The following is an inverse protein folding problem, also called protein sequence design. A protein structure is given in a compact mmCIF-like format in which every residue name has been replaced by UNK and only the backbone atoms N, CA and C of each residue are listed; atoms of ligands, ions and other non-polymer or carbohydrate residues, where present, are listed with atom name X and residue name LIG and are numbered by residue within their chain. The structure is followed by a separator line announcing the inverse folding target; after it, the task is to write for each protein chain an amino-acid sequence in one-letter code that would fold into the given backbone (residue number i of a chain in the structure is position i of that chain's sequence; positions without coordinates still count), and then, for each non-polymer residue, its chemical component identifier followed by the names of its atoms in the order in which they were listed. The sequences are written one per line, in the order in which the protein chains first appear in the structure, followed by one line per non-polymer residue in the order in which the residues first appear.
data_IF_660540128111
#
_entry.id   IF_660540128111
#
_cell.length_a   1.000
_cell.length_b   1.000
_cell.length_c   1.000
_cell.angle_alpha   90.00
_cell.angle_beta   90.00
_cell.angle_gamma   90.00
#
_symmetry.space_group_name_H-M   'P 1'
#
loop_
_entity.id
_entity.type
_entity.pdbx_description
1 polymer ?
#
# COMPACT_ATOMS: atom_id res chain seq x y z
N UNK A 1 22.88 7.92 11.59
CA UNK A 1 21.79 9.06 11.37
C UNK A 1 20.24 8.82 11.52
N UNK A 2 20.25 9.17 12.77
CA UNK A 2 18.44 8.35 13.41
C UNK A 2 17.59 9.20 12.61
N UNK A 3 16.79 7.98 11.76
CA UNK A 3 15.66 8.62 11.27
C UNK A 3 14.92 8.75 12.08
N UNK A 4 14.66 10.06 12.50
CA UNK A 4 12.81 9.77 13.24
C UNK A 4 11.76 9.88 12.24
N UNK A 5 11.52 8.32 12.14
CA UNK A 5 10.26 8.36 11.04
C UNK A 5 8.55 8.84 12.37
N UNK A 6 8.65 9.49 12.93
CA UNK A 6 8.01 9.75 13.85
C UNK A 6 7.21 11.58 13.33
N UNK A 7 5.76 11.23 13.47
CA UNK A 7 5.31 13.02 13.15
C UNK A 7 4.88 12.63 12.06
N UNK A 8 4.45 13.72 11.17
CA UNK A 8 3.86 13.73 9.56
C UNK A 8 3.92 12.75 9.07
N UNK A 9 5.47 12.77 8.68
CA UNK A 9 5.65 11.68 7.76
C UNK A 9 5.19 10.27 8.00
N UNK A 10 5.09 9.70 9.20
CA UNK A 10 4.76 8.43 9.52
C UNK A 10 3.30 8.38 8.89
N UNK A 11 2.46 9.67 8.92
CA UNK A 11 0.86 9.51 9.04
C UNK A 11 0.89 9.65 7.49
N UNK A 12 2.11 10.38 6.65
CA UNK A 12 1.46 10.49 5.25
C UNK A 12 1.28 8.68 4.39
N UNK A 13 2.51 8.06 5.12
CA UNK A 13 3.21 6.81 4.93
C UNK A 13 1.67 5.80 5.30
N UNK A 14 1.34 6.02 6.30
CA UNK A 14 0.29 4.89 6.92
C UNK A 14 -1.41 5.59 5.87
N UNK A 15 -1.60 6.58 5.70
CA UNK A 15 -2.67 7.24 5.00
C UNK A 15 -2.39 6.71 3.56
N UNK A 16 -1.00 7.08 2.69
CA UNK A 16 -1.24 6.36 1.22
C UNK A 16 -1.16 4.97 1.63
N UNK A 17 -0.69 4.24 2.93
CA UNK A 17 -1.24 2.37 3.00
C UNK A 17 -2.34 2.25 2.65
N UNK A 18 -3.24 2.65 3.75
CA UNK A 18 -4.81 2.77 3.53
C UNK A 18 -5.45 3.16 2.20
N UNK A 19 -5.10 4.31 1.46
CA UNK A 19 -5.27 4.59 0.57
C UNK A 19 -5.35 3.26 -0.25
N UNK A 20 -4.11 2.76 -0.58
CA UNK A 20 -3.39 1.66 -1.49
C UNK A 20 -4.47 0.45 -1.55
N UNK A 21 -4.95 0.24 0.30
CA UNK A 21 -5.38 -1.00 0.59
C UNK A 21 -6.63 -1.10 -0.24
N UNK A 22 -7.63 0.22 -0.19
CA UNK A 22 -9.26 0.65 -0.28
C UNK A 22 -9.35 0.17 -2.04
N UNK A 23 -7.72 0.71 -2.92
CA UNK A 23 -8.08 0.27 -3.87
C UNK A 23 -8.14 -0.87 -4.52
N UNK A 24 -6.90 -1.70 -3.70
CA UNK A 24 -6.76 -3.04 -4.05
C UNK A 24 -7.82 -3.87 -3.86
N UNK A 25 -8.86 -3.65 -2.33
CA UNK A 25 -9.77 -4.14 -2.05
C UNK A 25 -11.12 -3.65 -3.46
N UNK A 26 -11.52 -2.66 -3.64
CA UNK A 26 -12.01 -2.32 -4.67
C UNK A 26 -11.82 -2.65 -6.26
N UNK A 27 -10.41 -3.47 -6.80
CA UNK A 27 -10.39 -3.89 -8.02
C UNK A 27 -10.86 -4.95 -8.09
N UNK A 28 -11.06 -5.28 -9.59
CA UNK A 28 -11.79 -6.88 -10.30
C UNK A 28 -10.76 -7.80 -10.23
N UNK A 29 -9.77 -7.93 -9.66
CA UNK A 29 -8.96 -8.99 -9.11
C UNK A 29 -8.78 -10.06 -8.51
N UNK A 30 -9.01 -10.98 -8.52
CA UNK A 30 -9.18 -12.34 -7.36
C UNK A 30 -8.97 -12.22 -6.03
N UNK A 31 -9.62 -12.63 -5.25
CA UNK A 31 -9.30 -12.64 -3.74
C UNK A 31 -7.66 -12.64 -3.71
N UNK A 32 -6.59 -14.09 -3.76
CA UNK A 32 -5.65 -14.49 -3.91
C UNK A 32 -4.71 -13.58 -4.34
N UNK A 33 -5.29 -12.82 -5.44
CA UNK A 33 -4.66 -11.53 -5.79
C UNK A 33 -4.24 -10.30 -4.67
N UNK A 34 -5.78 -9.92 -4.50
CA UNK A 34 -5.67 -8.58 -3.53
C UNK A 34 -5.27 -9.37 -2.26
N UNK A 35 -5.21 -10.16 -1.66
CA UNK A 35 -4.48 -10.33 -0.39
C UNK A 35 -2.76 -10.44 -0.33
N UNK A 36 -1.97 -11.05 -1.62
CA UNK A 36 -1.03 -11.34 -1.80
C UNK A 36 -0.30 -9.66 -1.68
N UNK A 37 -0.97 -8.89 -2.56
CA UNK A 37 -0.81 -6.96 -2.72
C UNK A 37 -1.20 -6.12 -1.35
N UNK A 38 -2.08 -6.42 -0.86
CA UNK A 38 -2.06 -6.35 0.80
C UNK A 38 -1.03 -6.76 1.69
N UNK A 39 -0.63 -8.02 1.53
CA UNK A 39 1.03 -8.36 2.39
C UNK A 39 2.09 -7.59 1.74
N UNK A 40 2.14 -7.31 0.37
CA UNK A 40 2.90 -6.69 -0.08
C UNK A 40 3.59 -5.39 0.66
N UNK A 41 1.89 -4.84 0.59
CA UNK A 41 1.91 -3.42 1.30
C UNK A 41 2.17 -2.64 2.74
N UNK A 42 1.46 -3.89 3.57
CA UNK A 42 1.96 -4.17 4.90
C UNK A 42 3.10 -4.27 5.52
N UNK A 43 4.10 -5.46 4.89
CA UNK A 43 5.17 -5.89 5.04
C UNK A 43 6.46 -4.55 4.14
N UNK A 44 6.12 -4.20 3.38
CA UNK A 44 7.02 -3.01 2.97
C UNK A 44 6.10 -1.50 2.95
N UNK A 45 5.76 -0.90 4.08
CA UNK A 45 4.84 -0.02 3.59
C UNK A 45 5.29 1.34 2.75
N UNK A 46 6.40 1.46 2.99
CA UNK A 46 6.99 2.82 1.71
C UNK A 46 7.46 2.09 0.15
N UNK A 47 7.78 0.92 0.33
CA UNK A 47 8.13 0.54 -1.09
C UNK A 47 6.80 -0.36 -1.52
N UNK A 48 6.25 -1.02 -0.94
CA UNK A 48 5.02 -1.69 -0.93
C UNK A 48 4.16 -0.48 -1.59
N UNK A 49 3.64 0.24 -1.02
CA UNK A 49 3.00 1.05 -1.54
C UNK A 49 3.44 2.05 -3.06
N UNK A 50 4.98 2.33 -3.07
CA UNK A 50 5.54 2.97 -4.05
C UNK A 50 5.01 1.67 -5.64
N UNK A 51 5.43 0.49 -5.21
CA UNK A 51 5.20 -0.86 -6.41
C UNK A 51 3.59 -0.89 -6.52
N UNK A 52 2.38 -0.97 -5.88
CA UNK A 52 1.35 -0.92 -6.04
C UNK A 52 1.24 0.08 -6.61
N UNK A 53 1.42 1.50 -6.46
CA UNK A 53 1.14 2.52 -7.56
C UNK A 53 1.22 2.51 -8.87
N UNK A 54 2.61 1.60 -9.56
CA UNK A 54 2.51 1.57 -10.46
C UNK A 54 2.17 0.03 -11.33
N UNK A 55 2.24 -0.92 -10.59
CA UNK A 55 1.67 -2.18 -11.20
C UNK A 55 0.79 -3.25 -9.99
N UNK A 56 0.18 -2.38 -9.19
CA UNK A 56 -1.17 -2.43 -8.57
C UNK A 56 -2.31 -3.03 -9.35
N UNK A 57 -3.27 -3.44 -8.88
CA UNK A 57 -4.03 -3.75 -8.91
C UNK A 57 -5.13 -2.64 -9.23
N UNK A 58 -5.92 -2.21 -10.28
CA UNK A 58 -6.58 -0.48 -10.07
C UNK A 58 -7.97 -1.62 -10.43
N UNK A 59 -9.28 -0.41 -10.28
CA UNK A 59 -10.44 -0.43 -10.51
C UNK A 59 -10.61 -0.25 -11.99
N UNK A 60 -11.58 -0.69 -12.62
CA UNK A 60 -11.57 -1.13 -14.07
C UNK A 60 -12.59 -0.16 -14.71
#
# INVERSE_FOLDING_TARGET
MRMEIGGLFGLLILAANVWAILNIFQSTSTTGSKALWIVLVLVLPLLGVIIWYFAGPREA
#
